data_IF_241758869764
#
_entry.id   IF_241758869764
#
_cell.length_a   1.000
_cell.length_b   1.000
_cell.length_c   1.000
_cell.angle_alpha   90.00
_cell.angle_beta   90.00
_cell.angle_gamma   90.00
#
_symmetry.space_group_name_H-M   'P 1'
#
loop_
_entity.id
_entity.type
_entity.pdbx_description
1 polymer ?
#
# COMPACT_ATOMS: atom_id res chain seq x y z
N UNK A 1 -3.80 -30.61 12.67
CA UNK A 1 -4.93 -30.38 11.28
C UNK A 1 -3.55 -30.54 10.34
N UNK A 2 -4.42 -31.05 9.56
CA UNK A 2 -3.44 -31.50 8.18
C UNK A 2 -3.76 -30.22 7.02
N UNK A 3 -2.99 -29.41 6.77
CA UNK A 3 -3.42 -28.59 5.44
C UNK A 3 -2.68 -29.19 4.36
N UNK A 4 -4.10 -29.16 3.61
CA UNK A 4 -3.24 -29.74 1.76
C UNK A 4 -3.05 -28.51 1.07
N UNK A 5 -2.12 -28.36 0.30
CA UNK A 5 -1.84 -27.11 -0.42
C UNK A 5 -2.12 -28.27 -1.87
N UNK A 6 -3.29 -27.72 -2.67
CA UNK A 6 -3.11 -27.94 -4.08
C UNK A 6 -2.91 -26.52 -4.82
N UNK A 7 -2.08 -27.02 -5.38
CA UNK A 7 -1.61 -26.10 -6.78
C UNK A 7 -1.91 -26.73 -7.97
N UNK A 8 -3.28 -25.26 -8.95
CA UNK A 8 -3.72 -25.65 -10.11
C UNK A 8 -2.26 -24.41 -10.90
N UNK A 9 -1.46 -25.35 -11.47
CA UNK A 9 -0.82 -23.99 -12.31
C UNK A 9 -1.53 -23.95 -14.00
N UNK A 10 -1.95 -22.89 -13.94
CA UNK A 10 -2.66 -22.52 -15.20
C UNK A 10 -1.55 -21.92 -16.18
N UNK A 11 -1.62 -22.96 -17.11
CA UNK A 11 -0.94 -22.74 -18.64
C UNK A 11 -1.98 -21.95 -19.44
N UNK A 12 -2.01 -21.12 -19.21
CA UNK A 12 -2.94 -20.03 -20.16
C UNK A 12 -2.32 -20.53 -21.67
N UNK A 13 -3.26 -21.07 -22.54
CA UNK A 13 -2.96 -20.53 -24.28
C UNK A 13 -2.90 -19.10 -23.68
N UNK A 14 -1.85 -18.71 -24.58
CA UNK A 14 -1.39 -17.10 -25.11
C UNK A 14 -2.10 -16.74 -26.35
N UNK A 15 -3.06 -16.42 -26.80
CA UNK A 15 -3.44 -16.58 -28.08
C UNK A 15 -2.28 -15.68 -28.71
N UNK A 16 -1.65 -16.14 -29.82
CA UNK A 16 -1.09 -15.06 -30.71
C UNK A 16 -2.30 -13.97 -30.92
N UNK A 17 -1.90 -13.32 -31.07
CA UNK A 17 -1.81 -11.93 -31.83
C UNK A 17 -0.33 -11.14 -32.15
N UNK A 18 0.29 -12.03 -33.12
CA UNK A 18 1.31 -11.63 -33.58
C UNK A 18 1.43 -10.30 -34.24
N UNK A 19 2.23 -9.38 -33.82
CA UNK A 19 2.82 -7.97 -34.36
C UNK A 19 3.89 -7.34 -33.71
N UNK A 20 5.32 -7.96 -34.41
CA UNK A 20 6.13 -6.79 -33.78
C UNK A 20 6.94 -6.20 -32.99
N UNK A 21 7.62 -7.20 -31.87
CA UNK A 21 8.63 -6.76 -31.10
C UNK A 21 9.63 -6.86 -31.58
N UNK A 22 10.25 -6.81 -32.38
CA UNK A 22 11.93 -6.71 -32.13
C UNK A 22 13.13 -5.19 -31.98
N UNK A 23 13.05 -5.60 -31.03
CA UNK A 23 14.75 -4.51 -30.45
C UNK A 23 14.03 -3.24 -29.73
N UNK A 24 14.72 -3.73 -27.92
CA UNK A 24 14.11 -3.22 -27.28
C UNK A 24 14.68 -3.78 -25.92
N UNK A 25 14.67 -5.38 -25.63
CA UNK A 25 14.75 -5.69 -24.70
C UNK A 25 15.75 -5.72 -23.19
N UNK A 26 17.28 -5.37 -24.00
CA UNK A 26 18.49 -5.54 -23.16
C UNK A 26 18.64 -3.63 -23.30
N UNK A 27 18.02 -3.17 -23.82
CA UNK A 27 18.72 -1.65 -23.29
C UNK A 27 17.61 -1.02 -22.56
N UNK A 28 16.41 -1.40 -22.11
CA UNK A 28 15.73 -0.86 -21.38
C UNK A 28 15.79 -1.62 -19.81
N UNK A 29 16.27 -2.61 -19.72
CA UNK A 29 16.46 -3.63 -18.20
C UNK A 29 18.10 -2.43 -17.87
N UNK A 30 18.69 -2.28 -18.78
CA UNK A 30 19.78 -1.52 -18.36
C UNK A 30 19.87 -0.04 -17.98
N UNK A 31 18.87 0.84 -18.59
CA UNK A 31 18.67 2.37 -18.62
C UNK A 31 17.99 2.05 -17.44
N UNK A 32 17.20 1.05 -16.65
CA UNK A 32 16.78 1.29 -15.28
C UNK A 32 17.36 0.84 -13.96
N UNK A 33 18.35 -0.15 -14.67
CA UNK A 33 20.19 -0.55 -13.46
C UNK A 33 21.09 1.00 -13.85
N UNK A 34 20.66 1.92 -14.29
CA UNK A 34 21.64 3.28 -14.40
C UNK A 34 21.31 4.38 -13.98
N UNK A 35 20.37 4.17 -12.63
CA UNK A 35 19.84 5.72 -11.52
C UNK A 35 20.42 6.13 -10.93
N UNK A 36 20.65 7.57 -10.41
CA UNK A 36 21.70 8.25 -9.69
C UNK A 36 21.24 7.82 -8.51
N UNK A 37 19.87 7.47 -7.72
CA UNK A 37 19.58 7.13 -6.56
C UNK A 37 20.12 5.90 -6.19
N UNK A 38 20.58 5.77 -4.91
CA UNK A 38 21.39 5.19 -3.79
C UNK A 38 20.16 3.91 -3.75
N UNK A 39 19.26 3.92 -3.49
CA UNK A 39 18.38 2.75 -3.65
C UNK A 39 17.14 3.29 -4.50
N UNK A 40 16.58 2.60 -5.05
CA UNK A 40 14.89 2.67 -5.97
C UNK A 40 14.20 1.43 -5.76
N UNK A 41 12.77 2.24 -6.08
CA UNK A 41 11.77 0.66 -6.16
C UNK A 41 10.58 1.54 -7.31
N UNK A 42 10.61 0.27 -7.89
CA UNK A 42 8.82 0.60 -8.70
C UNK A 42 7.85 -0.55 -8.35
N UNK A 43 6.54 0.00 -7.38
CA UNK A 43 5.67 -0.54 -7.36
C UNK A 43 4.38 -0.67 -8.14
N UNK A 44 3.50 -1.60 -8.10
CA UNK A 44 2.08 -1.85 -8.23
C UNK A 44 1.32 -0.72 -7.37
N UNK A 45 0.61 -0.13 -7.64
CA UNK A 45 0.02 1.10 -6.55
C UNK A 45 -0.87 0.10 -5.67
N UNK A 46 -1.71 -0.69 -6.66
CA UNK A 46 -2.99 -0.80 -6.00
C UNK A 46 -2.34 -2.45 -5.23
N UNK A 47 -1.74 -3.14 -5.16
CA UNK A 47 -1.28 -3.89 -4.36
C UNK A 47 -0.23 -3.74 -3.65
N UNK A 48 0.68 -2.64 -3.94
CA UNK A 48 1.85 -2.51 -3.13
C UNK A 48 3.10 -3.22 -3.58
N UNK A 49 3.18 -4.33 -4.29
CA UNK A 49 3.94 -5.22 -4.77
C UNK A 49 5.18 -4.95 -5.55
N UNK A 50 6.53 -5.06 -5.29
CA UNK A 50 7.40 -4.52 -6.16
C UNK A 50 7.55 -5.17 -7.35
N UNK A 51 7.98 -4.44 -8.35
CA UNK A 51 7.96 -4.90 -9.72
C UNK A 51 9.02 -4.32 -10.18
N UNK A 52 10.29 -3.79 -9.63
CA UNK A 52 11.85 -3.66 -10.02
C UNK A 52 12.27 -2.53 -8.65
N UNK A 53 13.35 -2.98 -8.52
CA UNK A 53 14.50 -2.90 -7.30
C UNK A 53 15.78 -2.58 -7.87
N UNK A 54 16.40 -1.51 -7.18
CA UNK A 54 17.68 -1.82 -6.72
C UNK A 54 18.06 -0.81 -5.14
N UNK A 55 18.38 -1.71 -4.31
CA UNK A 55 18.89 -1.76 -2.94
C UNK A 55 17.54 -1.47 -2.23
N UNK A 56 16.48 -2.07 -3.09
CA UNK A 56 15.05 -2.34 -2.15
C UNK A 56 14.89 -2.02 -0.87
N UNK A 57 15.78 -2.93 -0.02
CA UNK A 57 15.65 -3.56 1.27
C UNK A 57 16.50 -2.53 1.84
N UNK A 58 17.67 -1.76 1.28
CA UNK A 58 18.62 -0.83 2.52
C UNK A 58 18.02 0.07 3.37
N UNK A 59 18.11 -0.11 4.66
CA UNK A 59 17.37 1.19 5.36
C UNK A 59 18.64 2.67 5.09
N UNK A 60 17.64 3.18 5.26
CA UNK A 60 18.16 4.97 4.59
C UNK A 60 17.48 6.36 5.22
N UNK A 61 17.90 7.17 5.12
CA UNK A 61 17.16 8.63 5.97
C UNK A 61 16.64 8.31 4.51
N UNK A 62 15.18 9.42 4.96
CA UNK A 62 14.15 9.32 4.12
C UNK A 62 13.57 11.30 3.65
N UNK A 63 14.32 11.48 4.57
CA UNK A 63 13.98 12.98 4.35
C UNK A 63 12.38 13.31 5.03
N UNK A 64 11.92 14.40 3.98
CA UNK A 64 10.29 15.01 4.17
C UNK A 64 9.44 14.29 3.51
N UNK A 65 9.93 12.65 2.98
CA UNK A 65 9.08 11.45 2.37
C UNK A 65 8.84 11.03 3.32
N UNK A 66 8.75 11.57 4.60
CA UNK A 66 8.34 10.91 5.61
C UNK A 66 6.89 11.22 6.08
N UNK A 67 6.51 12.31 5.54
CA UNK A 67 4.96 13.09 6.00
C UNK A 67 4.09 12.34 4.76
N UNK A 68 4.31 11.39 3.82
CA UNK A 68 3.75 10.67 3.60
C UNK A 68 2.77 9.79 5.08
N UNK A 69 3.33 9.01 5.79
CA UNK A 69 3.12 8.28 6.75
C UNK A 69 2.11 9.43 7.90
N UNK A 70 2.91 10.91 8.14
CA UNK A 70 2.42 11.74 9.09
C UNK A 70 0.49 11.97 8.55
N UNK A 71 0.41 12.05 7.03
CA UNK A 71 -0.14 12.68 6.89
C UNK A 71 -1.63 11.32 6.63
N UNK A 72 -1.26 10.30 6.19
CA UNK A 72 -1.84 8.75 6.31
C UNK A 72 -2.71 8.76 7.65
N UNK A 73 -1.16 9.09 8.71
CA UNK A 73 -2.01 8.34 10.29
C UNK A 73 -2.60 9.30 10.57
N UNK A 74 -2.71 10.86 10.44
CA UNK A 74 -3.46 12.76 10.89
C UNK A 74 -4.75 11.84 10.06
N UNK A 75 -4.93 11.44 8.80
CA UNK A 75 -6.46 11.14 8.10
C UNK A 75 -6.83 10.27 8.45
N UNK A 76 -6.50 9.14 9.48
CA UNK A 76 -7.07 7.97 10.21
C UNK A 76 -7.35 8.17 11.36
N UNK A 77 -6.95 9.40 12.23
CA UNK A 77 -7.41 9.05 13.32
C UNK A 77 -7.81 10.64 13.99
N UNK A 78 -7.34 11.76 12.94
CA UNK A 78 -8.14 13.04 13.01
C UNK A 78 -9.55 13.40 12.29
N UNK A 79 -9.73 14.34 12.62
CA UNK A 79 -11.16 14.86 11.37
C UNK A 79 -10.61 15.93 10.82
N UNK A 80 -10.56 16.36 9.82
CA UNK A 80 -10.82 17.58 8.51
C UNK A 80 -11.29 18.94 9.39
N UNK A 81 -12.08 19.38 10.47
CA UNK A 81 -12.37 19.96 10.84
C UNK A 81 -12.16 20.07 11.85
N UNK A 82 -11.09 19.42 12.76
CA UNK A 82 -10.64 19.58 14.02
C UNK A 82 -9.51 21.36 13.95
N UNK A 83 -9.83 21.54 14.66
CA UNK A 83 -8.95 22.77 15.29
C UNK A 83 -7.47 22.59 15.95
N UNK A 84 -6.44 22.80 15.36
CA UNK A 84 -5.12 22.33 15.69
C UNK A 84 -4.44 23.98 16.27
N UNK A 85 -3.54 23.29 17.36
CA UNK A 85 -2.95 24.95 17.61
C UNK A 85 -1.35 24.79 17.28
N UNK A 86 -0.51 26.09 17.19
CA UNK A 86 0.70 25.75 16.59
C UNK A 86 1.18 25.89 18.16
N UNK A 87 1.77 25.08 18.46
CA UNK A 87 2.74 25.01 19.99
C UNK A 87 4.03 26.02 19.97
N UNK A 88 4.48 25.89 20.88
CA UNK A 88 6.16 26.83 20.92
C UNK A 88 7.21 26.01 20.13
N UNK A 89 6.80 24.97 20.58
CA UNK A 89 7.40 23.75 20.12
C UNK A 89 7.32 23.38 18.51
N UNK A 90 6.64 23.23 17.99
CA UNK A 90 6.44 23.63 16.19
C UNK A 90 6.56 25.03 15.73
N UNK A 91 6.23 26.11 16.17
CA UNK A 91 6.57 27.13 15.52
C UNK A 91 8.28 27.17 15.75
N UNK A 92 9.32 26.39 16.98
CA UNK A 92 9.95 26.80 16.38
C UNK A 92 11.12 25.76 15.68
N UNK A 93 10.01 25.07 14.51
CA UNK A 93 11.21 24.08 13.94
C UNK A 93 11.55 24.64 12.83
N UNK A 94 12.73 23.99 12.61
CA UNK A 94 14.05 24.39 11.34
C UNK A 94 13.47 24.45 9.98
N UNK A 95 13.86 24.84 9.22
CA UNK A 95 13.52 24.65 7.71
C UNK A 95 12.14 24.78 7.36
N UNK A 96 11.99 25.13 6.24
CA UNK A 96 10.43 24.99 5.40
C UNK A 96 9.91 25.14 7.03
N UNK A 97 8.66 26.08 6.60
CA UNK A 97 7.90 26.37 7.58
C UNK A 97 7.13 26.91 7.15
N UNK A 98 5.60 26.77 7.75
CA UNK A 98 4.18 27.78 7.24
C UNK A 98 4.50 28.97 7.95
N UNK A 99 5.66 29.13 8.90
CA UNK A 99 5.93 30.64 9.31
C UNK A 99 4.67 30.95 10.56
N UNK A 100 3.81 30.02 11.08
CA UNK A 100 2.78 30.31 11.57
C UNK A 100 3.11 30.69 13.49
N UNK A 101 2.60 31.48 14.04
CA UNK A 101 3.06 31.40 15.15
C UNK A 101 2.54 30.87 16.44
N UNK A 102 3.07 30.84 17.46
CA UNK A 102 2.66 29.72 18.33
C UNK A 102 1.66 30.57 18.98
N UNK A 103 0.45 29.74 19.16
CA UNK A 103 -1.00 30.04 19.57
C UNK A 103 -1.91 29.97 18.95
N UNK A 104 -1.48 29.88 16.97
CA UNK A 104 -2.28 30.55 16.03
C UNK A 104 -2.97 28.94 15.84
N UNK A 105 -4.44 29.30 15.63
CA UNK A 105 -5.02 27.86 15.10
C UNK A 105 -5.09 27.55 13.91
N UNK A 106 -5.49 26.51 13.53
CA UNK A 106 -5.83 26.04 11.88
C UNK A 106 -6.82 24.98 11.98
N UNK A 107 -7.49 24.56 10.87
CA UNK A 107 -7.99 23.46 10.48
C UNK A 107 -7.24 22.54 10.00
N UNK A 108 -7.16 21.27 10.69
CA UNK A 108 -6.51 20.47 10.01
C UNK A 108 -6.63 19.90 8.81
N UNK A 109 -7.64 20.24 7.93
CA UNK A 109 -7.73 20.05 6.43
C UNK A 109 -6.35 20.95 6.35
N UNK A 110 -6.74 22.34 6.62
CA UNK A 110 -5.86 23.42 6.04
C UNK A 110 -4.20 22.66 6.16
N UNK A 111 -3.70 22.15 7.29
CA UNK A 111 -2.47 21.85 7.62
C UNK A 111 -1.98 20.80 6.86
N UNK A 112 -2.52 19.88 6.45
CA UNK A 112 -2.50 18.68 5.88
C UNK A 112 -2.08 19.20 4.34
N UNK A 113 -2.75 20.03 3.84
CA UNK A 113 -2.30 21.12 2.34
C UNK A 113 -0.87 21.83 2.66
N UNK A 114 -0.88 22.56 3.97
CA UNK A 114 0.49 22.53 3.73
C UNK A 114 1.89 21.47 3.97
N UNK A 115 1.73 20.89 5.07
CA UNK A 115 2.12 19.87 5.00
C UNK A 115 2.93 19.06 3.30
N UNK A 116 1.74 18.61 2.75
CA UNK A 116 1.94 17.62 1.53
C UNK A 116 2.61 18.63 0.45
N UNK A 117 1.80 19.60 0.56
CA UNK A 117 2.24 20.90 -0.59
C UNK A 117 3.78 21.68 -0.90
N UNK A 118 3.88 22.27 1.01
CA UNK A 118 5.35 22.86 0.67
C UNK A 118 5.87 22.21 1.53
N UNK A 119 5.54 20.91 2.28
CA UNK A 119 6.64 20.37 3.19
C UNK A 119 7.02 20.99 4.36
N UNK A 120 5.81 22.17 5.23
CA UNK A 120 6.44 22.44 6.67
C UNK A 120 6.39 21.88 7.55
N UNK A 121 7.63 22.13 8.06
CA UNK A 121 7.87 21.01 9.59
C UNK A 121 7.34 21.38 10.60
N UNK A 122 7.00 23.00 10.67
CA UNK A 122 6.20 23.15 11.79
C UNK A 122 4.68 22.60 11.88
N UNK A 123 4.00 22.82 10.68
CA UNK A 123 2.90 21.63 10.66
C UNK A 123 2.61 20.25 10.83
N UNK A 124 4.09 20.17 10.57
CA UNK A 124 4.12 18.42 10.62
C UNK A 124 4.07 18.07 12.01
N UNK A 125 4.78 19.12 13.13
CA UNK A 125 4.91 18.88 14.73
C UNK A 125 3.86 19.12 15.02
N UNK A 126 2.94 20.18 14.60
CA UNK A 126 1.76 20.69 15.01
C UNK A 126 0.60 19.40 15.13
N UNK A 127 0.35 18.74 13.84
CA UNK A 127 -0.44 17.79 13.48
C UNK A 127 0.18 16.73 14.40
N UNK A 128 1.29 16.08 15.00
CA UNK A 128 1.44 15.51 15.59
C UNK A 128 1.29 15.34 17.01
N UNK A 129 1.34 16.74 17.43
CA UNK A 129 1.42 16.62 18.91
C UNK A 129 -0.18 17.16 19.14
N UNK A 130 -1.52 17.53 18.20
CA UNK A 130 -2.65 16.99 17.82
C UNK A 130 -3.30 16.07 17.93
N UNK A 131 -2.76 15.02 17.39
CA UNK A 131 -3.16 13.77 16.89
C UNK A 131 -2.63 12.68 18.00
N UNK A 132 -1.47 13.02 18.22
CA UNK A 132 -0.96 12.07 19.03
C UNK A 132 -0.51 12.35 20.54
N UNK A 133 -0.79 13.48 20.70
CA UNK A 133 -0.96 14.28 22.56
C UNK A 133 0.83 14.77 22.62
N UNK A 134 1.57 13.92 21.27
CA UNK A 134 2.74 14.62 21.17
C UNK A 134 3.69 14.21 20.35
N UNK A 135 4.95 14.50 20.26
CA UNK A 135 5.58 13.92 18.69
C UNK A 135 5.82 12.39 19.07
N UNK A 136 6.52 11.95 20.19
CA UNK A 136 6.28 10.69 20.48
C UNK A 136 5.37 9.76 20.93
N UNK A 137 4.14 10.13 20.97
CA UNK A 137 2.77 9.77 21.10
C UNK A 137 2.93 9.31 19.43
N UNK A 138 2.75 10.41 18.64
CA UNK A 138 2.64 10.50 17.41
C UNK A 138 3.21 9.58 16.21
N UNK A 139 4.45 9.59 16.74
CA UNK A 139 5.74 8.53 16.39
C UNK A 139 5.24 6.94 16.63
N UNK A 140 5.06 6.25 17.44
CA UNK A 140 4.33 5.33 18.10
C UNK A 140 3.33 4.80 17.13
N UNK A 141 2.24 6.00 17.00
CA UNK A 141 1.26 6.10 15.67
C UNK A 141 2.22 5.41 14.50
N UNK A 142 2.79 5.99 14.21
CA UNK A 142 3.87 6.21 12.35
C UNK A 142 4.35 4.38 12.65
N UNK A 143 4.85 4.12 13.70
CA UNK A 143 5.85 2.91 13.54
C UNK A 143 4.44 1.95 13.85
N UNK A 144 2.91 1.88 14.77
CA UNK A 144 2.34 0.93 14.98
C UNK A 144 1.58 0.53 13.30
N UNK A 145 1.76 1.63 12.45
CA UNK A 145 0.59 1.90 11.35
C UNK A 145 1.69 1.05 10.25
N UNK A 146 3.09 1.34 10.63
CA UNK A 146 4.36 0.73 9.33
C UNK A 146 4.63 -0.83 9.82
N UNK A 147 4.00 -1.31 10.85
CA UNK A 147 4.16 -2.88 11.57
C UNK A 147 2.62 -3.24 10.96
N UNK A 148 2.00 -2.62 10.91
CA UNK A 148 0.50 -3.50 10.27
C UNK A 148 0.71 -3.36 8.39
N UNK A 149 1.43 -2.46 8.21
CA UNK A 149 1.59 -2.76 6.38
C UNK A 149 3.01 -3.70 5.78
N UNK A 150 3.11 -4.11 6.98
CA UNK A 150 4.52 -5.41 7.28
C UNK A 150 5.98 -4.64 6.92
N UNK A 151 5.88 -3.35 7.54
CA UNK A 151 7.11 -2.62 7.09
C UNK A 151 8.13 -3.29 8.73
N UNK A 152 9.27 -3.52 8.37
CA UNK A 152 9.65 -4.31 9.85
C UNK A 152 11.30 -3.46 9.87
N UNK A 153 11.83 -2.67 8.70
CA UNK A 153 13.30 -1.91 8.71
C UNK A 153 12.79 -0.53 9.04
N UNK A 154 11.48 0.32 8.78
CA UNK A 154 10.96 1.12 8.91
C UNK A 154 11.45 1.39 10.17
N UNK A 155 11.32 2.70 10.72
CA UNK A 155 11.22 3.09 12.41
C UNK A 155 11.15 4.57 12.05
N UNK A 156 9.77 4.90 12.36
CA UNK A 156 9.77 6.50 12.31
C UNK A 156 10.15 7.29 13.81
N UNK A 157 11.26 8.58 14.07
CA UNK A 157 11.19 9.07 15.44
C UNK A 157 10.43 10.77 15.13
N UNK A 158 10.79 11.30 13.93
CA UNK A 158 10.04 12.71 13.91
C UNK A 158 9.03 12.36 12.35
N UNK A 159 8.03 13.34 13.29
CA UNK A 159 6.67 13.56 12.27
C UNK A 159 7.02 14.44 10.66
N UNK A 160 8.31 15.35 10.64
CA UNK A 160 8.67 15.70 9.25
C UNK A 160 9.47 15.59 8.67
N UNK A 161 10.29 14.17 9.00
CA UNK A 161 11.49 13.52 8.25
C UNK A 161 12.57 14.17 8.87
N UNK A 162 13.11 15.22 9.22
CA UNK A 162 14.33 15.68 9.64
C UNK A 162 15.41 14.71 11.03
N UNK A 163 16.27 15.00 10.17
CA UNK A 163 17.36 13.70 10.52
C UNK A 163 17.88 13.13 12.19
N UNK A 164 17.49 12.20 12.90
CA UNK A 164 17.23 11.90 14.06
C UNK A 164 17.86 10.41 13.96
N UNK A 165 18.53 10.03 15.05
CA UNK A 165 19.15 8.51 15.52
C UNK A 165 17.99 7.39 15.28
N UNK A 166 18.33 6.50 14.08
CA UNK A 166 17.11 5.35 13.96
C UNK A 166 15.97 5.72 13.26
N UNK A 167 15.80 7.49 12.78
CA UNK A 167 14.49 7.64 11.59
C UNK A 167 15.15 6.91 10.45
N UNK A 168 14.55 6.28 10.13
CA UNK A 168 14.98 5.24 8.60
C UNK A 168 13.94 4.42 8.10
N UNK A 169 13.93 4.18 6.59
CA UNK A 169 12.79 3.72 6.19
C UNK A 169 13.90 2.93 5.04
N UNK A 170 13.00 1.95 3.95
CA UNK A 170 13.71 1.19 2.71
C UNK A 170 12.68 2.09 1.39
N UNK A 171 13.44 1.70 0.65
CA UNK A 171 12.63 2.38 -0.90
C UNK A 171 11.18 1.18 -0.95
N UNK A 172 11.68 -0.18 -0.58
CA UNK A 172 10.19 -1.03 -0.77
C UNK A 172 9.01 -0.76 0.48
N UNK A 173 9.91 -0.51 1.33
CA UNK A 173 8.67 -0.38 2.51
C UNK A 173 7.98 1.14 2.55
N UNK A 174 8.93 2.20 1.99
CA UNK A 174 7.90 3.28 1.62
C UNK A 174 6.88 3.52 0.74
N UNK A 175 7.58 2.52 -0.41
CA UNK A 175 6.58 2.18 -1.92
C UNK A 175 5.44 1.44 -1.25
N UNK A 176 4.77 0.44 0.07
CA UNK A 176 3.88 -0.09 0.42
C UNK A 176 3.07 0.93 1.29
N UNK A 177 3.97 1.77 2.15
CA UNK A 177 3.24 2.89 2.49
C UNK A 177 2.39 4.30 1.65
N UNK A 178 3.23 3.98 0.52
CA UNK A 178 2.47 5.41 -0.43
C UNK A 178 1.48 4.37 -0.86
N UNK A 179 1.36 3.04 -1.55
CA UNK A 179 0.55 2.67 -2.23
C UNK A 179 -0.78 2.56 -1.32
N UNK A 180 -1.00 2.14 0.13
CA UNK A 180 -1.69 2.40 1.33
C UNK A 180 -2.10 3.91 1.13
N UNK A 181 -1.35 4.53 1.16
CA UNK A 181 -2.11 6.24 1.36
C UNK A 181 -2.86 6.62 0.45
N UNK A 182 -2.16 6.44 -1.19
CA UNK A 182 -2.86 6.28 -2.17
C UNK A 182 -4.60 6.00 -2.58
N UNK A 183 -4.86 4.84 -1.96
CA UNK A 183 -6.02 4.26 -1.50
C UNK A 183 -7.23 5.28 -0.99
N UNK A 184 -6.61 6.33 0.04
CA UNK A 184 -7.48 7.14 0.82
C UNK A 184 -7.58 8.31 -0.75
N UNK A 185 -8.94 8.91 -0.83
CA UNK A 185 -9.45 9.44 -1.99
C UNK A 185 -9.03 11.19 -1.48
N UNK A 186 -9.13 11.33 0.26
CA UNK A 186 -8.68 12.84 0.66
C UNK A 186 -6.92 12.63 0.26
N UNK A 187 -6.39 12.03 0.52
CA UNK A 187 -4.84 12.23 0.12
C UNK A 187 -4.75 12.32 -1.14
N UNK A 188 -5.03 11.59 -1.95
CA UNK A 188 -4.86 11.95 -3.33
C UNK A 188 -5.29 13.20 -3.22
N UNK A 189 -6.05 14.08 -3.03
CA UNK A 189 -7.08 15.23 -3.67
C UNK A 189 -5.83 16.51 -3.10
N UNK A 190 -5.41 16.34 -1.97
CA UNK A 190 -4.52 16.63 -1.20
C UNK A 190 -3.07 17.01 -2.44
N UNK A 191 -2.22 16.00 -2.27
CA UNK A 191 -1.20 15.58 -3.13
C UNK A 191 -1.05 16.16 -4.25
N UNK A 192 -2.69 15.83 -4.89
CA UNK A 192 -2.65 16.93 -6.57
C UNK A 192 -3.15 17.81 -6.68
N UNK A 193 -3.42 18.69 -5.95
CA UNK A 193 -3.45 20.00 -5.47
C UNK A 193 -2.77 20.70 -5.88
N UNK A 194 -2.89 22.11 -6.62
CA UNK A 194 -1.68 22.73 -7.46
C UNK A 194 -1.33 23.83 -6.28
N UNK A 195 -2.10 24.35 -5.92
CA UNK A 195 -2.32 25.44 -4.36
C UNK A 195 -3.42 25.69 -3.89
N UNK A 196 -3.65 25.98 -2.64
CA UNK A 196 -4.44 25.93 -1.53
C UNK A 196 -4.17 27.71 -0.82
N UNK A 197 -5.43 28.49 -0.88
CA UNK A 197 -5.05 29.84 -0.41
C UNK A 197 -6.36 29.45 1.21
N UNK A 198 -6.12 29.89 2.27
CA UNK A 198 -6.10 29.62 3.36
C UNK A 198 -6.50 30.40 4.74
N UNK A 199 -6.76 30.57 5.60
CA UNK A 199 -6.59 31.47 6.73
C UNK A 199 -6.57 31.11 8.52
N UNK A 200 -5.98 31.24 9.09
CA UNK A 200 -5.75 31.01 10.93
C UNK A 200 -7.50 31.47 11.03
N UNK A 201 -7.42 30.44 12.19
CA UNK A 201 -9.08 29.96 12.56
C UNK A 201 -10.13 31.63 13.08
N UNK A 202 -8.78 32.79 13.27
CA UNK A 202 -8.92 34.07 13.88
C UNK A 202 -8.94 34.96 13.05
N UNK A 203 -8.63 34.67 11.42
CA UNK A 203 -9.16 35.61 10.39
C UNK A 203 -7.96 36.84 10.26
N UNK A 204 -7.39 36.81 11.10
CA UNK A 204 -6.16 37.32 11.10
C UNK A 204 -5.00 37.38 10.51
N UNK A 205 -4.68 36.36 9.72
CA UNK A 205 -3.37 35.75 9.07
C UNK A 205 -4.02 35.19 7.95
N UNK A 206 -3.42 34.99 6.70
CA UNK A 206 -3.73 34.45 5.20
C UNK A 206 -2.64 34.14 4.87
N UNK A 207 -2.78 33.24 4.41
CA UNK A 207 -1.86 31.83 3.74
C UNK A 207 -2.05 31.56 2.47
N UNK A 208 -0.74 30.83 1.42
CA UNK A 208 -1.25 30.25 0.44
C UNK A 208 0.08 28.93 0.35
N UNK A 209 -0.12 28.18 0.09
CA UNK A 209 0.41 27.17 -0.20
C UNK A 209 0.83 26.55 -2.07
N UNK A 210 1.87 26.59 -2.54
CA UNK A 210 1.66 25.65 -3.32
C UNK A 210 2.68 24.48 -3.64
N UNK A 211 2.04 23.97 -4.27
CA UNK A 211 2.74 22.19 -4.75
C UNK A 211 4.18 22.39 -5.35
N UNK A 212 5.46 21.79 -4.36
CA UNK A 212 6.41 22.19 -5.39
C UNK A 212 6.82 20.58 -5.73
N UNK A 213 5.70 19.55 -6.18
CA UNK A 213 6.16 17.90 -7.10
C UNK A 213 5.68 18.91 -8.81
N UNK A 214 7.11 18.64 -9.16
CA UNK A 214 7.31 19.47 -10.09
C UNK A 214 6.97 17.78 -11.31
N UNK A 215 7.08 16.79 -10.93
CA UNK A 215 6.44 15.50 -11.36
C UNK A 215 5.00 16.16 -12.05
N UNK A 216 3.99 16.33 -11.40
CA UNK A 216 2.54 16.63 -12.02
C UNK A 216 3.10 16.98 -13.10
N UNK A 217 3.93 17.70 -13.94
CA UNK A 217 4.02 18.51 -14.87
C UNK A 217 5.09 17.70 -15.81
N UNK A 218 5.68 16.80 -15.81
CA UNK A 218 6.54 16.15 -16.31
C UNK A 218 6.05 14.60 -17.08
N UNK A 219 4.89 14.20 -16.34
CA UNK A 219 4.54 13.04 -16.99
C UNK A 219 3.31 13.03 -17.08
N UNK A 220 2.36 12.49 -18.44
CA UNK A 220 0.99 12.39 -18.56
C UNK A 220 0.08 11.42 -17.53
N UNK A 221 -0.90 11.64 -16.84
CA UNK A 221 -0.70 10.57 -15.71
C UNK A 221 -0.61 10.47 -14.42
N UNK A 222 0.58 11.59 -14.27
CA UNK A 222 1.03 12.11 -12.87
C UNK A 222 0.16 12.74 -11.63
N UNK A 223 0.33 12.11 -10.43
CA UNK A 223 -1.06 12.65 -9.68
C UNK A 223 -0.21 12.84 -8.14
N UNK A 224 1.61 12.65 -7.83
CA UNK A 224 1.91 12.80 -6.68
C UNK A 224 3.48 12.57 -6.41
N UNK A 225 4.18 12.06 -5.53
CA UNK A 225 3.42 12.00 -3.95
C UNK A 225 4.11 13.20 -2.98
N UNK A 226 5.84 12.78 -2.73
CA UNK A 226 6.22 13.66 -1.93
C UNK A 226 7.99 13.57 -2.45
N UNK A 227 8.34 15.22 -2.26
CA UNK A 227 9.91 15.05 -2.21
C UNK A 227 10.33 15.44 -0.99
N UNK A 228 11.56 15.32 -0.97
CA UNK A 228 12.42 15.14 0.64
C UNK A 228 14.06 15.61 0.34
N UNK A 229 14.76 15.80 1.08
CA UNK A 229 16.13 16.52 0.98
C UNK A 229 16.27 16.77 2.52
N UNK A 230 17.26 15.98 3.01
CA UNK A 230 18.07 16.02 4.40
C UNK A 230 19.89 16.21 3.65
N UNK A 231 21.21 16.50 4.38
CA UNK A 231 22.10 16.59 4.20
C UNK A 231 22.51 14.62 4.57
N UNK A 232 21.78 13.69 5.09
CA UNK A 232 22.34 12.37 5.36
C UNK A 232 21.83 11.67 4.20
N UNK A 233 19.68 12.13 3.98
CA UNK A 233 19.22 11.28 2.77
C UNK A 233 19.32 11.69 1.44
N UNK A 234 19.87 12.58 0.88
CA UNK A 234 20.39 13.27 -0.19
C UNK A 234 18.83 14.02 -0.78
N UNK A 235 18.77 13.88 -1.88
CA UNK A 235 17.64 14.11 -2.78
C UNK A 235 16.30 12.51 -2.73
N UNK A 236 15.00 12.69 -2.31
CA UNK A 236 14.06 12.04 -1.88
C UNK A 236 13.38 12.46 -2.70
N UNK A 237 12.64 11.30 -3.40
CA UNK A 237 11.22 11.51 -4.10
C UNK A 237 10.26 10.37 -3.97
N UNK A 238 9.02 10.07 -4.15
CA UNK A 238 8.28 9.28 -4.16
C UNK A 238 6.88 9.95 -4.94
N UNK A 239 7.01 9.44 -6.70
CA UNK A 239 6.34 9.30 -7.34
C UNK A 239 4.98 8.72 -7.58
N UNK A 240 4.07 9.13 -8.04
CA UNK A 240 2.79 8.17 -8.29
C UNK A 240 1.97 8.51 -9.70
N UNK A 241 2.02 7.61 -10.33
CA UNK A 241 1.47 7.39 -11.80
C UNK A 241 0.29 6.76 -12.10
N UNK A 242 -0.96 7.29 -12.63
CA UNK A 242 -2.24 6.59 -13.31
C UNK A 242 -1.86 6.63 -14.62
N UNK A 243 -1.88 5.57 -15.60
CA UNK A 243 -1.94 5.99 -17.10
C UNK A 243 -2.74 4.33 -17.56
N UNK A 244 -3.56 4.63 -18.51
CA UNK A 244 -4.22 3.24 -19.36
C UNK A 244 -4.60 2.16 -18.46
N UNK A 245 -5.43 2.92 -16.93
CA UNK A 245 -5.74 2.11 -15.78
C UNK A 245 -4.52 1.22 -15.15
N UNK A 246 -3.32 1.30 -15.10
CA UNK A 246 -2.29 1.00 -14.64
C UNK A 246 -1.79 2.15 -13.36
N UNK A 247 -1.61 1.90 -12.32
CA UNK A 247 -1.10 2.46 -11.21
C UNK A 247 0.12 1.95 -10.49
N UNK A 248 1.48 2.85 -10.65
CA UNK A 248 2.43 2.74 -10.26
C UNK A 248 3.04 3.74 -9.50
N UNK A 249 3.81 3.02 -8.20
CA UNK A 249 4.23 3.84 -7.67
C UNK A 249 5.81 3.34 -7.26
N UNK A 250 7.16 5.26 -7.65
CA UNK A 250 7.72 4.91 -7.85
C UNK A 250 9.06 5.56 -6.26
N UNK A 251 9.76 5.34 -5.69
CA UNK A 251 10.28 5.31 -4.59
C UNK A 251 12.05 5.57 -4.59
N UNK A 252 12.59 6.76 -5.22
CA UNK A 252 13.74 7.62 -4.93
C UNK A 252 14.48 7.75 -3.79
N UNK A 253 15.69 6.87 -3.43
CA UNK A 253 16.09 7.54 -2.31
C UNK A 253 17.79 7.98 -2.51
N UNK A 254 18.38 8.72 -2.27
CA UNK A 254 19.35 9.22 -2.50
C UNK A 254 19.99 9.81 -3.55
N UNK A 255 18.78 10.20 -4.30
CA UNK A 255 19.10 10.82 -5.87
C UNK A 255 20.01 11.84 -6.22
N UNK A 256 21.36 11.99 -5.53
CA UNK A 256 22.17 13.05 -5.84
C UNK A 256 22.01 13.94 -4.20
N UNK A 257 23.13 15.12 -4.70
CA UNK A 257 23.29 15.72 -3.64
C UNK A 257 23.39 17.26 -4.23
N UNK A 258 23.17 18.37 -3.79
CA UNK A 258 23.93 19.93 -4.33
C UNK A 258 24.49 20.01 -4.97
N UNK A 259 24.61 20.05 -6.36
CA UNK A 259 23.61 21.24 -6.97
C UNK A 259 22.45 20.19 -8.00
N UNK A 260 22.34 18.72 -7.27
CA UNK A 260 21.65 17.56 -8.68
C UNK A 260 20.45 17.88 -8.14
N UNK A 261 19.71 18.55 -7.84
CA UNK A 261 18.31 18.63 -7.90
C UNK A 261 17.27 17.54 -8.77
N UNK A 262 18.07 17.60 -9.96
CA UNK A 262 16.87 17.31 -11.18
C UNK A 262 16.89 15.32 -11.61
N UNK A 263 18.25 14.99 -10.29
CA UNK A 263 18.23 13.63 -10.44
C UNK A 263 17.15 12.75 -10.47
N UNK A 264 16.67 13.28 -9.44
CA UNK A 264 15.21 12.68 -8.59
C UNK A 264 13.96 12.20 -9.80
N UNK A 265 14.10 13.15 -10.37
CA UNK A 265 13.10 13.26 -11.33
C UNK A 265 13.27 12.37 -12.99
N UNK A 266 14.43 12.34 -13.07
CA UNK A 266 15.22 11.42 -14.08
C UNK A 266 15.04 10.35 -13.51
N UNK A 267 15.42 10.05 -12.49
CA UNK A 267 15.29 8.42 -11.94
C UNK A 267 13.79 7.93 -12.21
N UNK A 268 13.22 8.98 -11.57
CA UNK A 268 11.33 8.60 -11.52
C UNK A 268 10.94 8.21 -12.74
N UNK A 269 11.40 9.12 -14.06
CA UNK A 269 10.67 8.87 -15.38
C UNK A 269 11.01 7.67 -15.64
N UNK A 270 12.25 7.49 -15.53
CA UNK A 270 12.51 6.09 -16.06
C UNK A 270 12.33 5.06 -15.67
N UNK A 271 11.83 4.87 -13.84
CA UNK A 271 11.33 3.78 -13.66
C UNK A 271 9.32 3.70 -14.18
N UNK A 272 8.85 4.80 -14.26
CA UNK A 272 7.59 4.74 -14.99
C UNK A 272 7.33 4.64 -16.11
N UNK A 273 8.72 4.59 -17.12
CA UNK A 273 8.62 4.48 -18.63
C UNK A 273 8.60 2.72 -18.08
N UNK A 274 9.81 2.57 -17.45
CA UNK A 274 9.94 0.88 -17.61
C UNK A 274 8.74 0.41 -17.38
N UNK A 275 7.83 0.78 -16.12
CA UNK A 275 6.61 0.23 -16.03
C UNK A 275 5.37 0.26 -16.63
N UNK A 276 5.69 1.10 -17.73
CA UNK A 276 4.62 1.47 -18.77
C UNK A 276 5.29 0.44 -20.20
N UNK A 277 5.80 0.11 -20.17
CA UNK A 277 6.53 -0.60 -21.33
C UNK A 277 6.29 -2.03 -20.75
N UNK A 278 7.40 -2.76 -19.62
CA UNK A 278 7.53 -4.15 -19.48
C UNK A 278 6.26 -5.03 -18.45
N UNK A 279 5.16 -3.66 -17.86
CA UNK A 279 4.00 -4.30 -17.52
C UNK A 279 2.61 -4.02 -18.13
N UNK A 280 1.64 -4.97 -17.96
CA UNK A 280 0.57 -5.15 -18.28
C UNK A 280 -0.63 -5.74 -17.72
N UNK A 281 -2.00 -4.84 -17.36
CA UNK A 281 -2.84 -5.55 -16.67
C UNK A 281 -3.42 -7.23 -17.17
N UNK A 282 -3.01 -8.06 -16.19
CA UNK A 282 -3.29 -9.55 -16.83
C UNK A 282 -4.41 -9.80 -15.48
N UNK A 283 -5.66 -10.20 -16.46
CA UNK A 283 -6.84 -10.58 -15.68
C UNK A 283 -6.48 -12.30 -15.24
N UNK A 284 -6.80 -12.59 -13.94
CA UNK A 284 -6.19 -14.01 -13.60
C UNK A 284 -7.65 -13.70 -12.87
N UNK A 285 -7.89 -15.26 -12.09
CA UNK A 285 -8.88 -16.00 -11.65
C UNK A 285 -9.95 -16.82 -12.83
N UNK A 286 -10.82 -17.17 -11.82
CA UNK A 286 -12.50 -17.52 -12.69
C UNK A 286 -13.86 -16.65 -12.16
N UNK A 287 -14.51 -16.49 -11.97
CA UNK A 287 -15.90 -16.15 -11.65
C UNK A 287 -16.90 -16.81 -11.05
N UNK A 288 -16.44 -17.99 -11.38
CA UNK A 288 -16.76 -19.38 -10.54
C UNK A 288 -15.94 -20.69 -10.33
N UNK A 289 -15.24 -20.36 -8.77
CA UNK A 289 -14.44 -21.49 -8.69
C UNK A 289 -14.69 -22.61 -7.43
N UNK A 290 -14.85 -24.01 -7.91
CA UNK A 290 -15.19 -24.85 -6.81
C UNK A 290 -14.08 -24.92 -5.80
N UNK A 291 -14.30 -24.87 -4.64
CA UNK A 291 -13.29 -25.06 -3.86
C UNK A 291 -13.39 -26.33 -3.38
N UNK A 292 -14.75 -27.53 -3.53
CA UNK A 292 -15.04 -28.92 -3.33
C UNK A 292 -15.47 -28.61 -1.97
N UNK A 293 -15.39 -29.69 -1.40
CA UNK A 293 -16.17 -29.73 0.16
C UNK A 293 -14.67 -30.10 1.28
N UNK A 294 -15.53 -30.45 2.31
CA UNK A 294 -14.56 -30.60 3.84
C UNK A 294 -14.94 -31.63 4.78
N UNK A 295 -13.86 -32.87 5.14
CA UNK A 295 -14.64 -33.60 5.84
C UNK A 295 -15.30 -32.86 7.49
N UNK A 296 -16.56 -33.74 7.77
CA UNK A 296 -16.78 -33.01 8.93
C UNK A 296 -16.94 -34.37 9.95
N UNK A 297 -15.74 -33.97 11.21
CA UNK A 297 -16.06 -35.32 11.97
C UNK A 297 -17.24 -35.48 13.05
N UNK A 298 -17.64 -36.56 13.43
CA UNK A 298 -18.93 -36.62 14.06
C UNK A 298 -20.37 -35.81 13.35
N UNK A 299 -20.41 -35.64 12.61
CA UNK A 299 -21.75 -34.20 11.96
C UNK A 299 -22.94 -35.24 11.33
N UNK A 300 -23.58 -34.47 11.01
CA UNK A 300 -25.16 -35.13 10.31
C UNK A 300 -24.52 -35.53 9.35
N UNK A 301 -24.06 -35.21 8.45
CA UNK A 301 -23.03 -34.95 7.43
C UNK A 301 -22.02 -35.07 7.60
N UNK A 302 -21.49 -36.09 6.72
CA UNK A 302 -19.75 -36.41 6.67
C UNK A 302 -19.06 -35.49 6.17
N UNK A 303 -19.46 -34.59 5.01
CA UNK A 303 -18.46 -33.20 4.50
C UNK A 303 -20.03 -32.12 4.65
N UNK A 304 -19.30 -31.08 4.20
CA UNK A 304 -19.73 -29.98 4.37
C UNK A 304 -19.14 -29.68 2.59
N UNK A 305 -20.12 -28.76 1.62
CA UNK A 305 -19.74 -27.89 0.64
C UNK A 305 -18.89 -26.73 0.89
N UNK A 306 -17.98 -26.32 0.23
CA UNK A 306 -17.09 -24.82 0.91
C UNK A 306 -17.78 -23.55 -0.63
N UNK A 307 -17.66 -22.49 -0.13
CA UNK A 307 -17.81 -21.63 -1.47
C UNK A 307 -16.85 -20.77 -0.91
N UNK A 308 -15.97 -20.13 -2.05
CA UNK A 308 -15.52 -18.55 -2.25
C UNK A 308 -15.99 -17.39 -2.53
N UNK A 309 -16.13 -16.48 -2.40
CA UNK A 309 -16.69 -15.44 -2.96
C UNK A 309 -15.61 -14.48 -3.98
N UNK A 310 -14.87 -15.62 -4.69
CA UNK A 310 -13.67 -15.05 -5.56
C UNK A 310 -13.94 -14.31 -6.52
N UNK A 311 -13.47 -13.38 -7.15
CA UNK A 311 -13.98 -12.64 -8.55
C UNK A 311 -12.73 -12.85 -9.22
N UNK A 312 -12.47 -12.44 -10.34
CA UNK A 312 -11.45 -12.20 -11.59
C UNK A 312 -10.68 -11.57 -10.74
N UNK A 313 -9.03 -11.15 -10.60
CA UNK A 313 -8.82 -9.96 -10.41
C UNK A 313 -7.90 -9.56 -11.68
N UNK A 314 -7.47 -8.37 -11.57
CA UNK A 314 -7.01 -7.65 -12.52
C UNK A 314 -5.29 -7.03 -11.81
N UNK A 315 -4.05 -7.58 -12.24
CA UNK A 315 -3.02 -7.51 -11.66
C UNK A 315 -1.70 -7.23 -12.72
N UNK A 316 -1.21 -6.09 -12.01
CA UNK A 316 0.53 -5.85 -13.29
C UNK A 316 1.00 -7.33 -13.28
N UNK A 317 1.52 -7.66 -14.68
CA UNK A 317 2.57 -8.65 -14.93
C UNK A 317 3.45 -8.22 -15.82
N UNK A 318 4.27 -8.53 -15.67
CA UNK A 318 5.85 -8.35 -16.37
C UNK A 318 5.57 -9.74 -17.69
N UNK A 319 6.39 -9.76 -18.61
CA UNK A 319 6.01 -11.20 -19.74
C UNK A 319 6.77 -12.17 -18.98
N UNK A 320 7.74 -12.24 -18.71
CA UNK A 320 8.52 -13.57 -17.92
C UNK A 320 7.58 -13.93 -16.28
N UNK A 321 6.72 -13.24 -15.97
CA UNK A 321 6.11 -13.74 -15.07
C UNK A 321 5.05 -14.73 -14.91
N UNK A 322 4.81 -15.13 -13.87
CA UNK A 322 4.33 -16.92 -14.18
C UNK A 322 2.84 -16.17 -12.77
N UNK A 323 1.81 -16.49 -13.37
CA UNK A 323 0.34 -16.40 -12.50
C UNK A 323 0.46 -17.79 -11.90
N UNK A 324 -0.59 -17.76 -10.21
CA UNK A 324 -0.50 -19.04 -10.05
C UNK A 324 -1.62 -18.66 -8.86
N UNK A 325 -2.40 -19.55 -8.92
CA UNK A 325 -3.73 -19.91 -7.88
C UNK A 325 -3.67 -21.24 -6.73
N UNK A 326 -3.29 -20.77 -5.71
CA UNK A 326 -3.69 -21.60 -4.48
C UNK A 326 -4.15 -21.65 -3.30
N UNK A 327 -5.04 -23.04 -3.08
CA UNK A 327 -5.93 -23.26 -2.44
C UNK A 327 -5.81 -23.70 -1.16
N UNK A 328 -5.77 -22.96 -0.22
CA UNK A 328 -5.00 -23.44 1.22
C UNK A 328 -6.48 -24.08 2.09
N UNK A 329 -6.73 -24.91 2.64
CA UNK A 329 -7.97 -25.56 3.08
C UNK A 329 -7.79 -26.26 4.17
N UNK A 330 -8.78 -26.15 5.02
CA UNK A 330 -8.47 -27.25 6.21
C UNK A 330 -9.49 -28.80 5.73
N UNK A 331 -8.77 -29.91 5.64
CA UNK A 331 -8.99 -30.94 5.50
C UNK A 331 -10.02 -31.35 6.44
N UNK A 332 -10.09 -31.47 7.61
CA UNK A 332 -11.55 -31.53 8.24
C UNK A 332 -11.81 -30.66 9.50
N UNK A 333 -13.04 -30.64 9.86
CA UNK A 333 -13.49 -30.49 11.16
C UNK A 333 -14.43 -30.97 12.06
N UNK A 334 -13.96 -31.21 13.49
CA UNK A 334 -15.05 -31.82 14.27
C UNK A 334 -16.29 -31.02 14.31
N UNK A 335 -17.86 -31.33 14.25
CA UNK A 335 -18.49 -30.97 14.53
C UNK A 335 -19.44 -30.31 15.80
N UNK A 336 -19.85 -29.13 15.84
CA UNK A 336 -21.11 -28.99 14.67
C UNK A 336 -19.81 -27.84 14.06
N UNK A 337 -20.14 -27.71 12.81
CA UNK A 337 -19.72 -26.50 11.93
C UNK A 337 -20.76 -25.42 11.75
N UNK A 338 -20.87 -24.31 11.77
CA UNK A 338 -21.54 -23.43 11.49
C UNK A 338 -21.21 -23.02 9.98
N UNK A 339 -22.80 -22.66 8.85
CA UNK A 339 -22.50 -22.01 7.94
C UNK A 339 -21.40 -20.69 7.53
N UNK A 340 -21.32 -20.42 7.03
CA UNK A 340 -20.14 -18.95 6.78
C UNK A 340 -19.19 -19.27 7.71
N UNK A 341 -18.56 -19.99 8.12
CA UNK A 341 -17.33 -20.26 8.95
C UNK A 341 -16.18 -19.90 8.00
N UNK A 342 -15.40 -19.68 8.21
CA UNK A 342 -13.93 -19.55 7.25
C UNK A 342 -13.35 -20.92 7.71
N UNK A 343 -12.49 -21.72 7.04
CA UNK A 343 -11.76 -22.66 6.43
C UNK A 343 -11.09 -23.05 6.40
N UNK A 344 -10.59 -21.64 5.51
CA UNK A 344 -9.29 -21.72 4.50
C UNK A 344 -9.26 -20.34 3.26
N UNK A 345 -8.15 -20.10 2.72
CA UNK A 345 -8.03 -18.56 1.85
C UNK A 345 -7.76 -19.74 0.32
N UNK A 346 -8.45 -18.55 -0.60
CA UNK A 346 -7.45 -18.92 -1.93
C UNK A 346 -6.80 -17.76 -2.01
N UNK A 347 -5.35 -18.22 -2.84
CA UNK A 347 -4.20 -17.17 -2.99
C UNK A 347 -4.02 -17.10 -4.51
N UNK A 348 -4.02 -15.57 -4.93
CA UNK A 348 -3.78 -15.12 -6.29
C UNK A 348 -2.43 -14.51 -6.18
N UNK A 349 -1.15 -15.22 -6.91
CA UNK A 349 -0.21 -15.31 -7.06
C UNK A 349 0.85 -14.94 -8.15
N UNK A 350 1.46 -13.96 -8.03
CA UNK A 350 2.60 -14.00 -9.40
C UNK A 350 3.88 -13.87 -8.98
N UNK A 351 4.36 -15.12 -9.64
CA UNK A 351 5.72 -15.94 -8.51
C UNK A 351 5.37 -16.21 -7.10
N UNK A 352 6.12 -15.98 -6.67
CA UNK A 352 6.15 -16.42 -5.28
C UNK A 352 5.27 -15.28 -4.41
N UNK A 353 5.14 -14.21 -5.06
CA UNK A 353 3.79 -12.89 -4.16
C UNK A 353 2.90 -12.92 -3.91
N UNK A 354 1.95 -12.97 -3.20
CA UNK A 354 0.24 -13.07 -3.07
C UNK A 354 0.08 -11.62 -3.28
N UNK A 355 -0.61 -11.99 -4.52
CA UNK A 355 -1.55 -10.53 -4.91
C UNK A 355 -2.74 -10.17 -4.60
N UNK A 356 -3.52 -10.95 -4.67
CA UNK A 356 -4.78 -10.98 -3.53
C UNK A 356 -4.97 -12.30 -2.97
N UNK A 357 -6.14 -12.32 -2.28
CA UNK A 357 -6.54 -13.51 -1.44
C UNK A 357 -7.86 -13.21 -0.74
N UNK A 358 -8.63 -14.57 -0.95
CA UNK A 358 -10.38 -14.96 -1.20
C UNK A 358 -10.33 -15.57 0.34
N UNK A 359 -11.09 -15.42 0.93
CA UNK A 359 -11.71 -16.48 2.40
C UNK A 359 -12.29 -17.30 1.84
N UNK A 360 -12.04 -18.69 2.12
CA UNK A 360 -13.38 -19.75 1.80
C UNK A 360 -14.36 -19.85 3.22
N UNK A 361 -15.58 -20.16 2.64
CA UNK A 361 -16.46 -20.58 3.93
C UNK A 361 -17.43 -21.50 3.43
N UNK A 362 -17.57 -22.16 4.98
CA UNK A 362 -18.74 -23.28 4.71
C UNK A 362 -19.99 -22.97 4.02
N UNK A 363 -20.52 -23.96 3.27
CA UNK A 363 -22.04 -23.32 2.50
C UNK A 363 -23.49 -23.83 3.38
N UNK A 364 -23.05 -24.31 4.16
CA UNK A 364 -24.34 -24.75 5.03
C UNK A 364 -23.92 -25.13 6.72
N UNK A 365 -24.72 -25.24 7.82
CA UNK A 365 -24.03 -25.82 9.00
C UNK A 365 -24.31 -27.31 8.95
N UNK A 366 -23.25 -27.82 10.11
CA UNK A 366 -23.46 -29.27 9.79
C UNK A 366 -23.64 -29.60 11.66
N UNK A 367 -24.70 -30.49 11.87
CA UNK A 367 -24.72 -30.52 13.52
C UNK A 367 -23.98 -32.21 13.67
N UNK A 368 -24.08 -31.88 15.24
CA UNK A 368 -23.21 -33.04 15.75
C UNK A 368 -24.14 -34.40 15.73
N UNK A 369 -23.98 -35.60 15.30
CA UNK A 369 -24.74 -37.01 15.78
C UNK A 369 -24.70 -37.02 16.96
N UNK A 370 -26.20 -37.01 17.02
CA UNK A 370 -26.73 -37.20 18.12
C UNK A 370 -26.92 -38.51 18.31
N UNK A 371 -27.42 -39.15 19.37
CA UNK A 371 -27.88 -40.61 19.75
C UNK A 371 -29.55 -40.58 18.84
N UNK A 372 -30.27 -39.21 19.32
CA UNK A 372 -31.53 -39.30 18.37
C UNK A 372 -31.54 -39.48 16.88
N UNK A 373 -30.44 -39.17 16.34
CA UNK A 373 -30.03 -38.82 14.97
C UNK A 373 -29.57 -40.01 14.26
N UNK A 374 -28.61 -40.73 15.03
CA UNK A 374 -28.30 -42.56 15.18
C UNK A 374 -29.77 -43.33 15.11
N UNK A 375 -30.54 -43.24 15.61
CA UNK A 375 -31.67 -43.99 15.75
C UNK A 375 -32.72 -43.52 14.81
N UNK A 376 -32.54 -42.31 14.14
CA UNK A 376 -33.49 -41.85 13.00
C UNK A 376 -33.26 -42.53 12.07
N UNK A 377 -31.18 -42.34 11.49
CA UNK A 377 -31.11 -43.09 10.31
C UNK A 377 -31.39 -44.63 10.48
N UNK A 378 -31.29 -45.06 11.39
CA UNK A 378 -31.47 -46.80 12.19
C UNK A 378 -32.93 -47.12 11.27
N UNK A 379 -34.01 -46.29 11.73
CA UNK A 379 -34.96 -46.24 11.30
C UNK A 379 -35.35 -46.09 9.86
N UNK A 380 -34.79 -45.18 9.47
CA UNK A 380 -35.11 -44.84 7.70
C UNK A 380 -34.41 -46.31 7.26
N UNK A 381 -33.68 -46.63 7.72
CA UNK A 381 -32.98 -47.66 6.69
C UNK A 381 -33.37 -48.90 6.76
N UNK A 382 -34.30 -49.02 8.09
CA UNK A 382 -35.10 -50.00 8.21
C UNK A 382 -36.39 -50.59 7.37
N UNK A 383 -36.87 -49.11 7.08
CA UNK A 383 -38.22 -49.05 6.35
C UNK A 383 -38.35 -48.66 4.81
N UNK A 384 -36.34 -49.01 4.43
CA UNK A 384 -36.13 -48.70 3.11
C UNK A 384 -35.94 -50.00 2.36
N UNK A 385 -35.95 -51.47 2.98
CA UNK A 385 -36.30 -52.50 2.56
C UNK A 385 -37.48 -53.12 2.72
#
# INVERSE_FOLDING_TARGET
MVRICLTMVLSGLIGLAGTLWGYGEEGEEKEAEALYARAAVLADGESGRILWEKNGDEPMAMASTTKIMTCLVALENGAMDDVVEISENAAAMPDVQLDAAAGDHFLMEDLLYALMLESDNDVAVAIAEHVGGSVEGFAEMMNRRASDLGCRQTHFVTPNGLDAQGHQTTAAELAKISAEAIKNPTFVKIINTPSRSFSNTEGNRQYQVSNKDAFLQMMDGAFGIKTGFTQDAGYCFVGALNRDGRTYVSVVLGSGWPPDKSYKWQDTIKLMNFGLSDYAKVRIGRDAMDVGTMAVQNGCKDEVRLTVDSQTAEILMGEKEKASIHIVKDVSRKAPVDKGKEVGRVYYCVNTDVVRQFPIFTEEAVGEKTFIFCIGELIRRWLAF
#
